data_IF_071241455811
#
_entry.id   IF_071241455811
#
_cell.length_a   1.000
_cell.length_b   1.000
_cell.length_c   1.000
_cell.angle_alpha   90.00
_cell.angle_beta   90.00
_cell.angle_gamma   90.00
#
_symmetry.space_group_name_H-M   'P 1'
#
loop_
_entity.id
_entity.type
_entity.pdbx_description
1 polymer ?
#
# COMPACT_ATOMS: atom_id res chain seq x y z
N UNK A 1 38.18 9.42 -2.89
CA UNK A 1 37.28 10.23 -4.02
C UNK A 1 36.25 10.79 -3.55
N UNK A 2 36.76 12.38 -3.66
CA UNK A 2 35.31 13.04 -2.95
C UNK A 2 34.24 13.24 -4.40
N UNK A 3 33.08 13.07 -4.70
CA UNK A 3 31.97 13.26 -5.94
C UNK A 3 31.71 14.40 -5.57
N UNK A 4 32.56 15.89 -6.42
CA UNK A 4 32.03 17.49 -6.21
C UNK A 4 30.61 17.00 -7.17
N UNK A 5 29.67 17.11 -6.41
CA UNK A 5 28.25 17.29 -7.48
C UNK A 5 28.06 18.88 -7.62
N UNK A 6 28.02 19.64 -8.76
CA UNK A 6 27.98 20.89 -9.13
C UNK A 6 25.92 20.60 -9.00
N UNK A 7 25.45 21.03 -7.58
CA UNK A 7 24.04 20.80 -7.72
C UNK A 7 23.29 22.61 -8.03
N UNK A 8 23.04 22.94 -8.77
CA UNK A 8 21.87 24.13 -8.84
C UNK A 8 20.99 24.08 -8.06
N UNK A 9 20.22 23.63 -7.09
CA UNK A 9 19.25 23.16 -6.71
C UNK A 9 18.75 23.34 -5.38
N UNK A 10 17.33 23.88 -4.80
CA UNK A 10 17.46 24.10 -3.04
C UNK A 10 17.07 22.14 -2.80
N UNK A 11 17.83 21.79 -1.81
CA UNK A 11 17.66 20.55 -1.27
C UNK A 11 16.75 20.20 0.15
N UNK A 12 15.93 19.29 -0.11
CA UNK A 12 15.15 19.02 0.82
C UNK A 12 15.12 17.85 1.41
N UNK A 13 15.37 17.61 2.72
CA UNK A 13 15.96 16.41 3.16
C UNK A 13 14.60 15.90 4.18
N UNK A 14 13.93 14.54 4.06
CA UNK A 14 12.81 13.88 4.86
C UNK A 14 14.10 13.06 5.89
N UNK A 15 13.54 13.38 7.17
CA UNK A 15 14.17 12.48 8.32
C UNK A 15 13.02 11.68 8.96
N UNK A 16 13.56 10.65 8.82
CA UNK A 16 12.86 9.54 10.20
C UNK A 16 13.53 9.41 11.43
N UNK A 17 13.14 9.71 12.26
CA UNK A 17 13.89 9.54 12.94
C UNK A 17 12.84 8.18 14.09
N UNK A 18 13.52 7.06 14.59
CA UNK A 18 12.84 6.04 15.06
C UNK A 18 14.14 5.67 16.14
N UNK A 19 13.62 4.83 17.04
CA UNK A 19 14.32 4.77 18.44
C UNK A 19 14.16 2.84 17.98
N UNK A 20 13.28 2.46 17.20
CA UNK A 20 13.70 0.99 16.84
C UNK A 20 14.47 0.50 15.47
N UNK A 21 15.80 -0.49 15.58
CA UNK A 21 16.23 -0.75 14.65
C UNK A 21 15.97 -1.64 13.82
N UNK A 22 14.84 -2.27 14.40
CA UNK A 22 14.29 -3.06 13.81
C UNK A 22 13.52 -3.20 12.52
N UNK A 23 12.74 -1.68 13.24
CA UNK A 23 11.69 -0.79 12.38
C UNK A 23 12.05 0.37 11.19
N UNK A 24 13.39 0.70 11.65
CA UNK A 24 14.32 1.34 10.79
C UNK A 24 15.00 0.32 9.70
N UNK A 25 15.32 -0.80 9.75
CA UNK A 25 15.98 -1.73 8.58
C UNK A 25 14.50 -2.00 7.72
N UNK A 26 13.42 -1.98 8.32
CA UNK A 26 12.08 -2.27 7.86
C UNK A 26 11.61 -1.01 7.23
N UNK A 27 11.42 -0.35 7.57
CA UNK A 27 11.58 1.13 6.42
C UNK A 27 12.67 1.02 5.24
N UNK A 28 13.82 0.89 5.92
CA UNK A 28 14.50 0.92 4.86
C UNK A 28 14.89 0.13 3.54
N UNK A 29 14.21 -1.53 3.40
CA UNK A 29 14.05 -2.22 2.61
C UNK A 29 12.80 -2.01 1.93
N UNK A 30 11.84 -1.11 2.47
CA UNK A 30 10.31 -0.82 1.79
C UNK A 30 11.04 0.00 0.79
N UNK A 31 11.74 1.35 1.36
CA UNK A 31 11.69 2.69 0.44
C UNK A 31 12.86 2.22 -0.37
N UNK A 32 13.68 0.90 -0.30
CA UNK A 32 14.50 0.43 -1.17
C UNK A 32 13.68 -0.20 -2.48
N UNK A 33 12.73 -0.91 -1.81
CA UNK A 33 11.84 -1.77 -2.75
C UNK A 33 11.78 -0.62 -3.50
N UNK A 34 10.75 0.22 -3.52
CA UNK A 34 10.16 1.94 -3.98
C UNK A 34 11.23 2.46 -4.97
N UNK A 35 12.91 2.01 -5.34
CA UNK A 35 13.63 3.00 -5.92
C UNK A 35 13.92 3.61 -5.10
N UNK A 36 14.22 4.26 -3.86
CA UNK A 36 14.52 5.13 -3.26
C UNK A 36 15.95 5.03 -2.46
N UNK A 37 16.99 5.74 -2.67
CA UNK A 37 17.74 5.01 -2.17
C UNK A 37 18.36 5.77 -1.15
N UNK A 38 18.47 5.16 0.62
CA UNK A 38 18.71 5.03 1.59
C UNK A 38 20.25 5.19 1.77
N UNK A 39 21.24 6.20 2.27
CA UNK A 39 22.25 6.57 3.03
C UNK A 39 22.71 6.49 4.56
N UNK A 40 23.09 5.23 5.23
CA UNK A 40 23.20 5.81 6.72
C UNK A 40 24.62 6.72 6.37
N UNK A 41 24.24 8.25 7.50
CA UNK A 41 25.60 8.64 8.07
C UNK A 41 26.41 7.94 9.23
N UNK A 42 27.54 8.60 9.53
CA UNK A 42 28.24 8.11 10.34
C UNK A 42 27.39 7.92 12.16
N UNK A 43 26.58 9.01 12.31
CA UNK A 43 25.87 9.10 13.28
C UNK A 43 24.56 7.95 13.45
N UNK A 44 24.58 7.12 11.95
CA UNK A 44 23.34 6.19 12.42
C UNK A 44 21.99 6.62 11.54
N UNK A 45 21.82 8.04 11.69
CA UNK A 45 20.61 7.99 10.24
C UNK A 45 20.60 7.89 9.36
N UNK A 46 19.21 8.09 8.83
CA UNK A 46 19.36 7.41 7.34
C UNK A 46 18.76 8.44 6.58
N UNK A 47 19.75 9.24 5.17
CA UNK A 47 18.59 10.01 4.38
C UNK A 47 18.63 9.34 3.06
N UNK A 48 17.44 9.88 2.90
CA UNK A 48 16.67 9.08 1.62
C UNK A 48 16.55 10.11 0.35
N UNK A 49 17.07 9.83 -0.78
CA UNK A 49 17.00 10.79 -1.89
C UNK A 49 16.01 10.03 -2.89
N UNK A 50 15.59 11.15 -3.25
CA UNK A 50 14.27 11.05 -4.43
C UNK A 50 14.40 11.59 -5.63
N UNK A 51 14.80 11.41 -6.77
CA UNK A 51 15.73 12.27 -7.99
C UNK A 51 14.65 12.71 -8.66
N UNK A 52 14.43 14.16 -8.73
CA UNK A 52 13.59 14.86 -9.41
C UNK A 52 13.45 15.57 -10.43
N UNK A 53 14.89 15.21 -10.97
CA UNK A 53 15.48 15.98 -12.22
C UNK A 53 15.09 16.02 -13.21
N UNK A 54 15.06 14.67 -13.97
CA UNK A 54 14.34 13.66 -14.82
C UNK A 54 12.89 13.99 -15.08
N UNK A 55 11.92 13.81 -13.83
CA UNK A 55 10.17 13.81 -13.82
C UNK A 55 9.83 14.18 -12.71
N UNK A 56 9.86 15.82 -12.65
CA UNK A 56 9.10 15.87 -11.32
C UNK A 56 7.68 15.65 -10.79
N UNK A 57 7.47 15.16 -11.51
CA UNK A 57 5.66 14.63 -11.12
C UNK A 57 5.97 13.05 -10.87
N UNK A 58 6.58 12.26 -11.10
CA UNK A 58 7.35 11.27 -10.28
C UNK A 58 7.95 10.88 -8.94
N UNK A 59 8.67 12.44 -8.71
CA UNK A 59 9.74 12.11 -7.42
C UNK A 59 8.86 12.91 -6.86
N UNK A 60 7.47 14.07 -6.51
CA UNK A 60 6.96 14.41 -5.79
C UNK A 60 5.56 12.92 -5.21
N UNK A 61 5.29 12.37 -6.61
CA UNK A 61 4.42 11.11 -5.86
C UNK A 61 5.57 10.04 -5.41
N UNK A 62 6.43 10.04 -5.23
CA UNK A 62 6.93 9.32 -4.68
C UNK A 62 7.25 9.58 -3.35
N UNK A 63 7.32 11.28 -2.94
CA UNK A 63 7.56 11.59 -1.45
C UNK A 63 6.37 11.72 -1.23
N UNK A 64 5.08 12.18 -1.87
CA UNK A 64 3.33 11.59 -1.50
C UNK A 64 3.73 10.27 -0.74
N UNK A 65 4.01 9.40 -1.34
CA UNK A 65 3.59 7.82 -0.87
C UNK A 65 4.17 7.56 0.22
N UNK A 66 5.83 8.08 0.11
CA UNK A 66 6.29 8.17 1.42
C UNK A 66 5.85 8.59 2.27
N UNK A 67 5.08 9.52 2.17
CA UNK A 67 4.41 10.68 3.60
C UNK A 67 3.53 9.81 4.02
N UNK A 68 2.52 9.86 3.10
CA UNK A 68 1.36 8.84 3.33
C UNK A 68 1.54 7.21 3.71
N UNK A 69 2.61 6.41 3.40
CA UNK A 69 2.62 5.55 4.43
C UNK A 69 3.27 5.72 5.42
N UNK A 70 4.08 6.80 5.87
CA UNK A 70 3.98 7.07 7.32
C UNK A 70 3.01 7.62 8.16
N UNK A 71 2.01 8.62 7.45
CA UNK A 71 1.18 8.52 8.46
C UNK A 71 0.11 7.30 8.33
N UNK A 72 -0.28 6.72 7.34
CA UNK A 72 -1.34 5.54 7.18
C UNK A 72 -1.10 4.90 7.13
N UNK A 73 -0.50 4.03 9.44
CA UNK A 73 -0.68 3.53 10.18
C UNK A 73 -1.61 3.28 11.07
N UNK A 74 -2.90 2.22 10.63
CA UNK A 74 -3.96 1.99 11.24
C UNK A 74 -3.68 1.79 12.99
N UNK A 75 -3.80 2.36 13.79
CA UNK A 75 -3.54 2.78 15.50
C UNK A 75 -3.83 0.73 15.30
N UNK A 76 -3.02 -0.19 16.51
CA UNK A 76 -2.99 -1.24 16.33
C UNK A 76 -4.85 -1.52 17.02
N UNK A 77 -5.58 -0.82 17.80
CA UNK A 77 -6.83 -1.23 18.09
C UNK A 77 -8.30 -0.40 17.49
N UNK A 78 -8.00 -0.85 16.09
CA UNK A 78 -8.67 -0.19 15.09
C UNK A 78 -9.35 -2.05 14.81
N UNK A 79 -10.79 -1.79 15.09
CA UNK A 79 -11.37 -3.13 15.61
C UNK A 79 -11.69 -3.52 14.33
N UNK A 80 -11.59 -4.77 13.79
CA UNK A 80 -11.93 -5.83 12.98
C UNK A 80 -13.04 -5.52 11.96
N UNK A 81 -14.34 -5.36 13.07
CA UNK A 81 -15.40 -4.97 12.60
C UNK A 81 -15.68 -3.75 11.88
N UNK A 82 -14.98 -2.43 11.92
CA UNK A 82 -14.74 -1.41 11.20
C UNK A 82 -14.22 -1.34 9.80
N UNK A 83 -13.00 -2.12 10.03
CA UNK A 83 -12.29 -2.54 8.38
C UNK A 83 -13.36 -3.21 7.92
N UNK A 84 -14.24 -4.44 8.28
CA UNK A 84 -14.96 -5.10 7.44
C UNK A 84 -16.11 -4.01 7.22
N UNK A 85 -16.75 -3.34 7.88
CA UNK A 85 -17.64 -2.51 7.28
C UNK A 85 -17.27 -1.03 6.55
N UNK A 86 -16.13 -0.84 6.69
CA UNK A 86 -15.46 0.20 5.49
C UNK A 86 -14.90 -0.55 4.16
N UNK A 87 -14.49 -1.94 3.75
CA UNK A 87 -14.26 -2.35 3.08
C UNK A 87 -16.21 -2.55 2.31
N UNK A 88 -16.62 -3.40 2.92
CA UNK A 88 -17.85 -3.48 2.25
C UNK A 88 -18.54 -2.42 1.27
N UNK A 89 -19.09 -1.42 2.19
CA UNK A 89 -19.24 -0.02 1.82
C UNK A 89 -18.01 0.66 0.48
N UNK A 90 -17.41 0.02 0.29
CA UNK A 90 -16.10 0.69 -0.48
C UNK A 90 -16.28 -0.69 -1.83
N UNK A 91 -16.56 -1.55 -1.69
CA UNK A 91 -16.63 -2.41 -2.42
C UNK A 91 -17.63 -2.23 -3.44
N UNK A 92 -18.83 -2.39 -2.72
CA UNK A 92 -20.21 -1.28 -3.31
C UNK A 92 -19.98 -0.06 -4.01
N UNK A 93 -19.29 0.99 -3.29
CA UNK A 93 -19.22 2.20 -3.94
C UNK A 93 -18.30 1.80 -5.46
N UNK A 94 -17.00 0.63 -5.72
CA UNK A 94 -16.49 0.63 -7.13
C UNK A 94 -17.83 -0.70 -7.43
N UNK A 95 -18.65 -0.94 -7.29
CA UNK A 95 -19.58 -1.54 -8.41
C UNK A 95 -19.20 -3.52 -8.12
N UNK A 96 -18.48 -3.35 -6.98
CA UNK A 96 -18.01 -4.96 -6.99
C UNK A 96 -19.61 -5.95 -6.40
N UNK A 97 -19.22 -7.15 -7.34
CA UNK A 97 -21.08 -7.95 -6.93
C UNK A 97 -20.51 -8.75 -5.89
N UNK A 98 -20.95 -8.14 -4.72
CA UNK A 98 -20.49 -9.36 -3.10
C UNK A 98 -20.91 -10.52 -3.23
N UNK A 99 -21.23 -10.90 -4.25
CA UNK A 99 -22.29 -12.61 -4.44
C UNK A 99 -21.03 -13.71 -4.60
N UNK A 100 -19.82 -12.47 -6.01
CA UNK A 100 -18.61 -13.49 -6.17
C UNK A 100 -17.51 -13.81 -5.44
N UNK A 101 -16.99 -14.76 -5.69
CA UNK A 101 -16.22 -15.66 -5.03
C UNK A 101 -14.98 -15.03 -5.09
N UNK A 102 -15.03 -14.15 -6.69
CA UNK A 102 -13.69 -13.25 -6.88
C UNK A 102 -13.57 -12.02 -5.82
N UNK A 103 -14.68 -11.42 -5.62
CA UNK A 103 -15.00 -10.14 -4.45
C UNK A 103 -14.35 -10.68 -2.90
N UNK A 104 -14.93 -12.02 -3.27
CA UNK A 104 -14.52 -12.41 -1.49
C UNK A 104 -13.41 -12.33 -1.41
N UNK A 105 -12.41 -12.84 -2.78
CA UNK A 105 -10.99 -13.12 -2.70
C UNK A 105 -10.53 -11.69 -2.58
N UNK A 106 -11.18 -11.10 -2.97
CA UNK A 106 -10.47 -9.45 -2.96
C UNK A 106 -10.44 -8.96 -1.96
N UNK A 107 -11.86 -8.66 -0.74
CA UNK A 107 -12.33 -8.46 0.19
C UNK A 107 -11.17 -9.09 1.13
N UNK A 108 -10.62 -10.23 1.43
CA UNK A 108 -9.86 -10.93 2.02
C UNK A 108 -8.41 -10.78 2.15
N UNK A 109 -7.98 -10.34 0.68
CA UNK A 109 -6.83 -10.04 0.42
C UNK A 109 -6.57 -8.21 0.71
N UNK A 110 -7.90 -7.23 0.59
CA UNK A 110 -7.61 -6.04 0.98
C UNK A 110 -7.74 -5.99 2.44
N UNK A 111 -8.40 -6.68 3.06
CA UNK A 111 -8.45 -6.83 4.41
C UNK A 111 -7.24 -6.80 5.10
N UNK A 112 -6.39 -7.85 4.67
CA UNK A 112 -5.15 -8.14 5.20
C UNK A 112 -4.55 -6.92 4.99
N UNK A 113 -3.93 -6.70 3.85
CA UNK A 113 -3.72 -5.24 3.80
C UNK A 113 -3.86 -3.96 4.41
N UNK A 114 -4.83 -3.91 4.72
CA UNK A 114 -5.41 -3.13 5.62
C UNK A 114 -4.76 -2.73 7.02
N UNK A 115 -5.21 -4.00 7.39
CA UNK A 115 -4.38 -4.28 9.12
C UNK A 115 -2.87 -5.04 8.86
N UNK A 116 -2.27 -5.34 8.30
CA UNK A 116 -0.85 -5.99 8.12
C UNK A 116 0.01 -5.00 6.57
N UNK A 117 0.74 -4.10 7.51
CA UNK A 117 1.31 -3.53 6.13
C UNK A 117 2.49 -4.39 5.74
N UNK A 118 3.00 -5.10 5.93
CA UNK A 118 3.69 -6.05 5.70
C UNK A 118 3.03 -6.51 4.27
N UNK A 119 1.48 -6.76 4.35
CA UNK A 119 0.89 -7.65 3.18
C UNK A 119 0.30 -6.77 2.05
N UNK A 120 0.85 -5.26 2.45
CA UNK A 120 0.32 -4.39 1.18
C UNK A 120 1.41 -4.18 0.20
N UNK A 121 2.91 -4.56 0.31
CA UNK A 121 4.03 -4.59 -0.59
C UNK A 121 4.61 -5.97 -0.84
N UNK A 122 3.33 -7.31 -0.85
CA UNK A 122 3.39 -8.65 -1.07
C UNK A 122 3.72 -8.54 -2.64
N UNK A 123 4.09 -9.28 -3.63
CA UNK A 123 3.62 -9.03 -4.87
C UNK A 123 2.52 -9.83 -5.12
N UNK A 124 1.68 -9.53 -6.63
CA UNK A 124 0.96 -10.64 -6.95
C UNK A 124 0.30 -12.07 -6.40
N UNK A 125 1.52 -12.86 -6.83
CA UNK A 125 1.60 -13.96 -6.50
C UNK A 125 1.24 -14.39 -4.91
N UNK A 126 1.87 -13.69 -3.79
CA UNK A 126 1.29 -14.17 -2.61
C UNK A 126 0.10 -13.76 -2.31
N UNK A 127 -0.56 -12.39 -2.69
CA UNK A 127 -1.86 -11.85 -2.04
C UNK A 127 -2.65 -12.69 -2.79
N UNK A 128 -2.45 -13.39 -4.13
CA UNK A 128 -3.45 -15.02 -4.65
C UNK A 128 -3.70 -16.59 -3.57
N UNK A 129 -2.33 -16.59 -3.41
CA UNK A 129 -2.14 -17.99 -2.25
C UNK A 129 -2.47 -17.25 -1.23
N UNK A 130 -2.77 -15.90 -0.12
CA UNK A 130 -3.47 -15.93 0.78
C UNK A 130 -4.64 -15.77 0.44
N UNK A 131 -5.36 -15.48 -0.57
CA UNK A 131 -6.80 -15.53 -0.86
C UNK A 131 -7.05 -16.84 -1.44
N UNK A 132 -6.67 -17.40 -1.82
CA UNK A 132 -6.68 -19.07 -2.04
C UNK A 132 -6.77 -20.02 -0.82
N UNK A 133 -5.82 -19.36 0.18
CA UNK A 133 -5.47 -20.53 1.40
C UNK A 133 -6.86 -20.08 2.02
N UNK A 134 -7.41 -18.86 2.32
CA UNK A 134 -8.62 -18.69 3.23
C UNK A 134 -10.31 -19.47 2.64
N UNK A 135 -10.01 -19.07 1.28
CA UNK A 135 -11.56 -19.78 0.66
C UNK A 135 -11.45 -21.08 0.26
N UNK A 136 -10.34 -21.74 0.02
CA UNK A 136 -9.85 -23.37 -0.13
C UNK A 136 -10.36 -23.19 -1.76
N UNK A 137 -9.10 -22.18 -2.37
CA UNK A 137 -8.80 -22.39 -3.76
C UNK A 137 -7.29 -22.54 -4.34
N UNK A 138 -7.86 -23.14 -5.47
CA UNK A 138 -6.42 -23.04 -6.01
C UNK A 138 -6.08 -21.85 -6.70
N UNK A 139 -4.90 -21.55 -6.66
CA UNK A 139 -4.11 -20.57 -7.13
C UNK A 139 -4.48 -19.98 -8.66
N UNK A 140 -5.04 -20.95 -9.72
CA UNK A 140 -5.51 -20.67 -11.22
C UNK A 140 -7.12 -19.73 -10.69
N UNK A 141 -7.92 -20.83 -9.83
CA UNK A 141 -8.88 -20.37 -9.53
C UNK A 141 -9.23 -19.06 -8.98
N UNK A 142 -8.77 -19.11 -8.07
CA UNK A 142 -8.19 -17.53 -7.40
C UNK A 142 -8.40 -16.20 -8.23
N UNK A 143 -6.97 -16.54 -9.33
CA UNK A 143 -6.62 -15.62 -9.78
C UNK A 143 -7.69 -15.07 -11.31
N UNK A 144 -8.83 -16.31 -11.43
CA UNK A 144 -9.14 -16.35 -12.48
C UNK A 144 -10.87 -15.65 -12.25
N UNK A 145 -10.90 -16.23 -10.62
CA UNK A 145 -12.76 -15.62 -9.88
C UNK A 145 -12.15 -13.76 -10.11
N UNK A 146 -10.83 -13.33 -9.10
CA UNK A 146 -10.37 -12.08 -8.93
C UNK A 146 -10.64 -11.36 -10.60
N UNK A 147 -9.84 -11.85 -11.84
CA UNK A 147 -10.30 -11.06 -12.82
C UNK A 147 -11.75 -10.87 -12.76
N UNK A 148 -12.42 -12.06 -12.74
CA UNK A 148 -14.20 -11.91 -13.70
C UNK A 148 -14.69 -10.85 -12.31
N UNK A 149 -14.77 -10.87 -11.27
CA UNK A 149 -14.97 -9.64 -10.03
C UNK A 149 -14.48 -8.28 -10.87
N UNK A 150 -12.97 -7.79 -11.29
CA UNK A 150 -12.82 -6.57 -11.47
C UNK A 150 -13.17 -6.47 -12.53
N UNK A 151 -13.69 -7.72 -13.76
CA UNK A 151 -14.51 -6.62 -15.21
C UNK A 151 -15.59 -6.58 -14.92
N UNK A 152 -16.57 -6.74 -13.78
CA UNK A 152 -17.82 -6.76 -12.90
C UNK A 152 -17.94 -5.61 -12.25
N UNK A 153 -16.69 -4.63 -12.12
CA UNK A 153 -16.60 -3.51 -11.38
C UNK A 153 -16.27 -2.13 -12.35
N UNK A 154 -16.18 -0.88 -11.73
CA UNK A 154 -16.15 0.01 -12.17
C UNK A 154 -14.58 -0.11 -12.62
N UNK A 155 -13.96 -0.75 -12.84
CA UNK A 155 -12.17 -1.12 -13.06
C UNK A 155 -12.25 -1.57 -14.56
N UNK A 156 -13.34 -1.92 -14.52
CA UNK A 156 -13.92 -2.36 -15.85
C UNK A 156 -12.98 -1.40 -17.51
N UNK A 157 -12.58 -2.14 -18.05
CA UNK A 157 -11.89 -1.77 -19.43
C UNK A 157 -10.55 -0.59 -18.61
N UNK A 158 -10.33 -0.04 -17.65
CA UNK A 158 -9.23 0.73 -17.23
C UNK A 158 -8.04 0.47 -17.66
N UNK A 159 -7.32 -0.73 -17.76
CA UNK A 159 -6.23 -0.98 -18.43
C UNK A 159 -5.33 -1.23 -16.74
N UNK A 160 -5.73 -1.16 -15.51
CA UNK A 160 -5.18 -1.04 -14.11
C UNK A 160 -4.77 -1.96 -13.55
N UNK A 161 -3.31 -2.42 -13.18
CA UNK A 161 -2.97 -4.02 -12.58
C UNK A 161 -3.53 -4.44 -11.91
N UNK A 162 -4.27 -5.14 -11.63
CA UNK A 162 -5.22 -6.31 -10.28
C UNK A 162 -4.89 -5.54 -9.03
N UNK A 163 -3.04 -5.82 -8.78
CA UNK A 163 -2.18 -5.15 -7.41
C UNK A 163 -2.18 -3.66 -7.52
N UNK A 164 -2.61 -2.94 -8.05
CA UNK A 164 -2.82 -1.21 -8.25
C UNK A 164 -3.84 -0.74 -7.62
N UNK A 165 -5.05 -1.95 -8.09
CA UNK A 165 -6.52 -1.85 -7.64
C UNK A 165 -6.82 -2.58 -5.87
N UNK A 166 -5.60 -3.27 -5.75
CA UNK A 166 -6.16 -3.91 -4.41
C UNK A 166 -5.73 -2.57 -3.23
N UNK A 167 -4.67 -2.20 -3.37
CA UNK A 167 -3.93 -0.81 -3.02
C UNK A 167 -5.00 0.37 -2.69
N UNK A 168 -5.04 0.80 -4.56
CA UNK A 168 -6.06 1.51 -4.06
C UNK A 168 -7.54 1.78 -3.16
N UNK A 169 -7.88 0.38 -3.10
CA UNK A 169 -8.96 0.23 -2.00
C UNK A 169 -8.40 -0.47 -0.62
N UNK A 170 -7.31 -0.70 -0.51
CA UNK A 170 -7.05 -0.46 1.42
C UNK A 170 -6.18 0.75 1.22
N UNK A 171 -6.22 1.55 0.13
CA UNK A 171 -5.75 3.16 0.86
C UNK A 171 -7.16 3.91 1.22
N UNK A 172 -8.33 3.73 0.50
CA UNK A 172 -9.37 4.35 0.49
C UNK A 172 -10.28 3.74 1.61
N UNK A 173 -9.75 2.82 2.14
CA UNK A 173 -10.61 1.38 3.61
C UNK A 173 -9.71 2.28 4.67
N UNK A 174 -8.54 2.58 4.25
CA UNK A 174 -8.28 3.12 5.30
C UNK A 174 -8.06 4.89 5.56
N UNK A 175 -8.75 5.17 4.79
CA UNK A 175 -9.18 6.74 5.01
C UNK A 175 -10.28 6.61 5.83
N UNK A 176 -11.53 5.69 5.07
CA UNK A 176 -12.87 5.30 5.57
C UNK A 176 -13.07 5.02 7.03
N UNK A 177 -11.93 3.92 7.51
CA UNK A 177 -11.86 3.38 9.02
C UNK A 177 -11.04 4.43 9.76
N UNK A 178 -10.54 5.58 9.59
CA UNK A 178 -10.18 6.80 10.59
C UNK A 178 -11.29 7.76 10.30
N UNK A 179 -12.24 8.42 9.55
CA UNK A 179 -13.62 9.04 9.56
C UNK A 179 -14.34 8.20 10.23
N UNK A 180 -15.24 7.02 9.73
CA UNK A 180 -15.87 6.37 10.87
C UNK A 180 -15.53 6.27 12.61
N UNK A 181 -13.94 5.89 12.56
CA UNK A 181 -13.69 6.28 14.37
C UNK A 181 -13.25 8.08 14.96
N UNK A 182 -13.63 8.66 13.56
CA UNK A 182 -13.63 10.08 14.44
C UNK A 182 -14.94 10.28 14.96
N UNK A 183 -16.39 9.46 13.81
CA UNK A 183 -17.46 9.55 14.26
C UNK A 183 -18.34 8.96 15.16
N UNK A 184 -17.48 8.11 15.98
CA UNK A 184 -17.75 7.14 17.06
C UNK A 184 -17.16 8.52 18.53
N UNK A 185 -16.38 8.76 18.37
CA UNK A 185 -15.93 9.90 19.69
C UNK A 185 -16.72 11.23 19.69
#
# INVERSE_FOLDING_TARGET
MYYKSNRTGTETGIYVVCSDKALLETINTMLSRKGVIGISDAEGKYHYFVDGRKNKVKALSKVNDIVADSFYELEEDVPDSLIISALKTILVDYDFDLSLIGTSAIFEIVRKMVRYREVYYHGVKELLRIAGENLCLSYAQTERDIRYAVRKSRFEGTGIKTTTIFRFLADEARVRVREMKKAVR
#
